data_IF_421078692848
#
_entry.id   IF_421078692848
#
_cell.length_a   1.000
_cell.length_b   1.000
_cell.length_c   1.000
_cell.angle_alpha   90.00
_cell.angle_beta   90.00
_cell.angle_gamma   90.00
#
_symmetry.space_group_name_H-M   'P 1'
#
loop_
_entity.id
_entity.type
_entity.pdbx_description
1 polymer ?
#
# COMPACT_ATOMS: atom_id res chain seq x y z
N UNK A 1 15.29 13.21 -62.97
CA UNK A 1 14.06 12.97 -62.34
C UNK A 1 13.49 11.60 -62.65
N UNK A 2 13.78 11.03 -61.80
CA UNK A 2 13.64 9.00 -62.24
C UNK A 2 12.33 8.86 -62.46
N UNK A 3 11.28 8.35 -63.30
CA UNK A 3 10.09 7.79 -63.37
C UNK A 3 9.77 6.63 -62.52
N UNK A 4 10.75 6.28 -61.77
CA UNK A 4 10.68 4.72 -61.25
C UNK A 4 9.92 5.24 -59.71
N UNK A 5 10.49 6.34 -59.45
CA UNK A 5 10.03 6.86 -58.09
C UNK A 5 8.64 7.21 -57.84
N UNK A 6 7.47 7.63 -59.09
CA UNK A 6 6.53 8.16 -58.83
C UNK A 6 5.15 6.88 -59.14
N UNK A 7 5.61 5.77 -59.95
CA UNK A 7 5.07 4.66 -59.44
C UNK A 7 5.04 3.95 -58.39
N UNK A 8 6.07 3.72 -57.37
CA UNK A 8 6.51 2.89 -56.35
C UNK A 8 5.06 3.36 -55.58
N UNK A 9 5.32 4.64 -55.43
CA UNK A 9 3.87 4.80 -54.36
C UNK A 9 2.63 4.60 -54.85
N UNK A 10 2.14 4.23 -56.05
CA UNK A 10 0.62 3.86 -56.15
C UNK A 10 0.37 2.02 -56.05
N UNK A 11 1.69 1.44 -55.44
CA UNK A 11 1.02 0.33 -55.43
C UNK A 11 1.75 -0.65 -53.83
N UNK A 12 1.67 0.13 -53.24
CA UNK A 12 1.80 -1.27 -51.97
C UNK A 12 0.82 -0.96 -51.18
N UNK A 13 0.25 -2.49 -51.83
CA UNK A 13 -1.18 -3.62 -51.36
C UNK A 13 -0.26 -3.88 -49.95
N UNK A 14 -0.65 -3.41 -48.93
CA UNK A 14 -0.53 -4.02 -47.34
C UNK A 14 -0.58 -4.96 -47.43
N UNK A 15 -0.13 -6.09 -47.16
CA UNK A 15 -0.93 -7.85 -46.92
C UNK A 15 -1.76 -7.52 -45.91
N UNK A 16 -2.84 -7.68 -46.44
CA UNK A 16 -4.24 -7.66 -45.85
C UNK A 16 -4.74 -8.34 -44.31
N UNK A 17 -4.12 -9.33 -43.97
CA UNK A 17 -4.07 -10.85 -42.80
C UNK A 17 -2.59 -10.67 -42.10
N UNK A 18 -2.24 -9.64 -41.57
CA UNK A 18 -1.03 -9.31 -40.90
C UNK A 18 -1.59 -8.76 -39.21
N UNK A 19 -0.83 -9.06 -38.18
CA UNK A 19 -0.87 -8.67 -37.23
C UNK A 19 0.33 -7.99 -37.41
N UNK A 20 0.80 -6.50 -37.30
CA UNK A 20 1.55 -5.60 -36.66
C UNK A 20 1.71 -5.56 -35.24
N UNK A 21 2.84 -5.83 -34.90
CA UNK A 21 3.65 -5.89 -33.65
C UNK A 21 4.58 -4.93 -33.90
N UNK A 22 5.76 -4.06 -32.94
CA UNK A 22 6.65 -3.77 -32.50
C UNK A 22 7.71 -5.06 -33.14
N UNK A 23 7.54 -5.71 -33.11
CA UNK A 23 7.90 -7.55 -33.15
C UNK A 23 8.39 -8.19 -34.52
N UNK A 24 7.48 -6.99 -35.06
CA UNK A 24 7.27 -8.01 -36.64
C UNK A 24 5.71 -8.37 -37.04
N UNK A 25 5.98 -8.55 -38.09
CA UNK A 25 4.18 -8.74 -38.92
C UNK A 25 3.68 -10.35 -39.25
N UNK A 26 2.91 -10.53 -38.64
CA UNK A 26 2.61 -12.07 -38.19
C UNK A 26 0.96 -12.20 -39.19
N UNK A 27 1.23 -13.24 -39.79
CA UNK A 27 -0.06 -13.77 -40.61
C UNK A 27 -0.55 -15.09 -40.25
N UNK A 28 -1.22 -14.92 -38.91
CA UNK A 28 -1.71 -16.34 -38.28
C UNK A 28 -2.30 -17.25 -38.59
N UNK A 29 -2.76 -17.34 -40.23
CA UNK A 29 -3.20 -18.23 -40.79
C UNK A 29 -2.47 -18.92 -41.55
N UNK A 30 -1.01 -18.46 -41.49
CA UNK A 30 -0.15 -19.58 -42.17
C UNK A 30 0.97 -20.47 -41.07
N UNK A 31 0.95 -21.66 -41.44
CA UNK A 31 1.57 -22.48 -40.21
C UNK A 31 3.38 -22.32 -39.95
N UNK A 32 4.17 -21.37 -40.66
CA UNK A 32 4.95 -21.06 -41.08
C UNK A 32 5.29 -19.91 -40.02
N UNK A 33 4.15 -19.01 -40.02
CA UNK A 33 3.98 -17.56 -39.17
C UNK A 33 3.32 -18.17 -37.81
N UNK A 34 2.63 -19.40 -37.71
CA UNK A 34 2.50 -20.00 -36.43
C UNK A 34 3.45 -20.70 -35.85
N UNK A 35 4.63 -20.91 -36.52
CA UNK A 35 6.16 -21.15 -35.71
C UNK A 35 6.97 -20.31 -35.17
N UNK A 36 6.64 -19.38 -36.25
CA UNK A 36 7.47 -17.86 -35.87
C UNK A 36 7.13 -17.42 -34.79
N UNK A 37 5.49 -17.61 -34.28
CA UNK A 37 4.83 -16.82 -32.99
C UNK A 37 5.14 -17.94 -32.01
N UNK A 38 5.39 -19.40 -32.10
CA UNK A 38 5.38 -19.74 -31.03
C UNK A 38 7.26 -20.15 -30.23
N UNK A 39 8.09 -19.59 -31.91
CA UNK A 39 9.44 -19.58 -31.30
C UNK A 39 9.37 -18.49 -30.55
N UNK A 40 8.93 -16.53 -30.89
CA UNK A 40 8.54 -15.53 -30.30
C UNK A 40 8.05 -15.55 -28.90
N UNK A 41 7.03 -16.56 -28.74
CA UNK A 41 7.01 -16.71 -27.18
C UNK A 41 7.75 -17.52 -26.28
N UNK A 42 8.90 -18.34 -26.76
CA UNK A 42 9.61 -18.87 -26.32
C UNK A 42 11.00 -18.26 -26.08
N UNK A 43 11.24 -17.13 -27.39
CA UNK A 43 12.25 -16.12 -26.62
C UNK A 43 11.89 -14.81 -25.73
N UNK A 44 10.69 -14.48 -26.03
CA UNK A 44 9.96 -13.99 -24.84
C UNK A 44 10.04 -14.44 -23.43
N UNK A 45 9.55 -15.70 -23.41
CA UNK A 45 10.07 -16.85 -21.74
C UNK A 45 11.21 -16.40 -21.54
N UNK A 46 12.28 -17.29 -21.81
CA UNK A 46 13.65 -17.38 -22.11
C UNK A 46 14.43 -15.79 -21.95
N UNK A 47 13.44 -14.46 -22.15
CA UNK A 47 14.49 -13.33 -22.01
C UNK A 47 14.00 -12.49 -20.63
N UNK A 48 12.76 -12.95 -19.78
CA UNK A 48 12.33 -13.24 -18.83
C UNK A 48 12.68 -13.78 -17.71
N UNK A 49 13.48 -15.13 -18.08
CA UNK A 49 13.57 -16.28 -17.46
C UNK A 49 15.17 -15.28 -17.06
N UNK A 50 16.11 -15.05 -18.14
CA UNK A 50 17.38 -14.56 -18.31
C UNK A 50 17.44 -13.17 -17.23
N UNK A 51 16.17 -12.78 -17.23
CA UNK A 51 16.05 -10.78 -16.96
C UNK A 51 15.82 -11.57 -15.25
N UNK A 52 15.06 -12.30 -14.44
CA UNK A 52 14.79 -12.69 -13.46
C UNK A 52 16.23 -13.27 -12.45
N UNK A 53 16.46 -14.22 -13.76
CA UNK A 53 17.83 -14.61 -13.27
C UNK A 53 19.11 -13.56 -12.78
N UNK A 54 19.39 -12.56 -13.21
CA UNK A 54 20.25 -11.46 -13.48
C UNK A 54 19.84 -10.74 -12.24
N UNK A 55 18.58 -9.98 -11.71
CA UNK A 55 18.34 -9.50 -11.07
C UNK A 55 18.15 -10.01 -9.43
N UNK A 56 17.46 -10.96 -9.41
CA UNK A 56 17.80 -12.04 -8.07
C UNK A 56 19.06 -12.40 -8.20
N UNK A 57 19.97 -12.34 -8.96
CA UNK A 57 21.52 -12.69 -8.76
C UNK A 57 22.11 -11.29 -8.24
N UNK A 58 21.44 -10.02 -8.78
CA UNK A 58 22.22 -8.62 -8.50
C UNK A 58 21.47 -8.28 -6.82
N UNK A 59 20.73 -8.97 -6.30
CA UNK A 59 20.20 -8.88 -5.13
C UNK A 59 20.11 -9.62 -4.32
N UNK A 60 20.91 -10.96 -4.60
CA UNK A 60 21.72 -11.59 -3.49
C UNK A 60 23.41 -10.87 -3.57
N UNK A 61 23.86 -10.80 -4.18
CA UNK A 61 25.31 -10.23 -4.30
C UNK A 61 25.11 -8.84 -3.27
N UNK A 62 23.97 -7.77 -3.64
CA UNK A 62 24.06 -6.88 -2.90
C UNK A 62 23.49 -7.11 -1.80
N UNK A 63 22.68 -7.96 -1.15
CA UNK A 63 22.62 -8.22 -0.16
C UNK A 63 23.79 -9.04 0.99
N UNK A 64 24.70 -9.53 0.40
CA UNK A 64 25.93 -9.88 0.98
C UNK A 64 27.19 -8.76 0.86
N UNK A 65 26.79 -8.21 0.26
CA UNK A 65 27.39 -6.98 0.09
C UNK A 65 26.91 -5.97 1.55
N UNK A 66 26.04 -6.16 2.20
CA UNK A 66 25.55 -5.15 3.20
C UNK A 66 25.38 -5.61 3.86
N UNK A 67 25.78 -6.96 4.47
CA UNK A 67 25.92 -8.04 5.64
C UNK A 67 27.78 -8.18 5.85
N UNK A 68 28.48 -7.66 4.84
CA UNK A 68 29.81 -7.58 4.73
C UNK A 68 30.54 -6.94 6.29
N UNK A 69 31.32 -7.77 7.17
CA UNK A 69 31.62 -6.98 8.72
C UNK A 69 32.49 -5.79 8.16
N UNK A 70 33.35 -6.01 7.18
CA UNK A 70 34.76 -4.93 7.10
C UNK A 70 34.49 -3.67 6.01
N UNK A 71 33.49 -4.05 5.64
CA UNK A 71 32.82 -2.87 4.27
C UNK A 71 31.39 -3.25 4.15
N UNK A 72 30.65 -2.92 5.21
CA UNK A 72 29.06 -2.79 4.87
C UNK A 72 28.77 -2.12 3.83
N UNK A 73 28.28 -2.20 2.79
CA UNK A 73 27.36 -1.26 1.52
C UNK A 73 25.75 -2.01 1.25
N UNK A 74 25.15 -0.79 1.77
CA UNK A 74 23.47 -0.95 1.51
C UNK A 74 23.46 -0.44 0.61
N UNK A 75 24.33 0.69 -0.38
CA UNK A 75 24.01 1.37 -1.44
C UNK A 75 22.98 0.81 -2.51
N UNK A 76 23.81 -0.58 -2.99
CA UNK A 76 22.83 -1.60 -4.28
C UNK A 76 21.58 -1.63 -3.68
N UNK A 77 21.47 -2.32 -2.43
CA UNK A 77 20.47 -2.67 -2.20
C UNK A 77 19.37 -1.72 -2.06
N UNK A 78 19.46 -0.39 -1.63
CA UNK A 78 18.94 0.54 -1.37
C UNK A 78 18.37 1.34 -2.84
N UNK A 79 18.85 0.96 -4.33
CA UNK A 79 18.64 1.27 -5.64
C UNK A 79 17.79 -0.10 -6.08
N UNK A 80 17.76 -1.34 -5.05
CA UNK A 80 16.65 -2.27 -4.60
C UNK A 80 15.53 -2.31 -4.26
N UNK A 81 15.27 -1.65 -3.11
CA UNK A 81 14.50 -0.80 -2.60
C UNK A 81 13.88 -0.15 -2.77
N UNK A 82 13.84 0.93 -3.53
CA UNK A 82 13.58 1.96 -4.51
C UNK A 82 12.17 1.35 -5.67
N UNK A 83 13.05 0.17 -6.09
CA UNK A 83 12.60 -0.31 -7.47
C UNK A 83 11.24 -1.00 -6.33
N UNK A 84 11.69 -1.62 -5.72
CA UNK A 84 10.65 -2.69 -4.88
C UNK A 84 9.34 -1.97 -4.72
N UNK A 85 9.56 -0.41 -3.87
CA UNK A 85 9.13 0.49 -3.44
C UNK A 85 7.73 0.72 -4.16
N UNK A 86 8.04 0.76 -5.52
CA UNK A 86 6.97 1.38 -6.67
C UNK A 86 6.16 -0.03 -6.82
N UNK A 87 6.21 -1.44 -6.13
CA UNK A 87 5.02 -1.77 -6.71
C UNK A 87 4.04 -1.47 -5.87
N UNK A 88 2.77 -1.72 -6.62
CA UNK A 88 1.38 -1.38 -6.56
C UNK A 88 0.94 -1.62 -4.99
N UNK A 89 1.14 -3.12 -5.32
CA UNK A 89 0.20 -4.24 -3.93
C UNK A 89 1.49 -4.15 -2.57
N UNK A 90 2.32 -3.86 -2.92
CA UNK A 90 3.37 -3.10 -2.27
C UNK A 90 3.24 -2.04 -1.06
N UNK A 91 3.11 -1.01 -1.79
CA UNK A 91 2.96 0.14 -1.78
C UNK A 91 1.66 0.57 -0.97
N UNK A 92 0.47 -0.32 -1.17
CA UNK A 92 -0.90 0.17 -0.59
C UNK A 92 -0.65 -0.97 0.70
N UNK A 93 0.19 -2.10 0.63
CA UNK A 93 0.43 -2.72 1.95
C UNK A 93 1.22 -1.72 3.23
N UNK A 94 2.18 -1.12 2.56
CA UNK A 94 2.55 -0.06 3.43
C UNK A 94 2.00 0.94 4.01
N UNK A 95 0.98 1.65 2.96
CA UNK A 95 -0.30 2.99 3.56
C UNK A 95 -0.73 2.70 4.22
N UNK A 96 -1.36 1.58 4.43
CA UNK A 96 -2.16 1.03 5.07
C UNK A 96 -1.48 0.69 6.45
N UNK A 97 -0.67 0.08 6.55
CA UNK A 97 0.01 -0.01 8.35
C UNK A 97 0.58 1.09 8.57
N UNK A 98 1.27 1.63 7.70
CA UNK A 98 1.60 3.46 8.38
C UNK A 98 0.12 4.14 8.63
N UNK A 99 -0.74 4.00 7.86
CA UNK A 99 -2.22 5.04 7.85
C UNK A 99 -2.70 4.69 9.35
N UNK A 100 -2.99 3.49 9.79
CA UNK A 100 -3.44 2.84 11.03
C UNK A 100 -2.35 3.26 12.32
N UNK A 101 -1.09 3.29 12.17
CA UNK A 101 -0.34 4.32 12.99
C UNK A 101 -0.27 5.71 13.31
N UNK A 102 -0.20 6.67 12.00
CA UNK A 102 -0.59 8.20 12.20
C UNK A 102 -1.65 8.60 12.28
N UNK A 103 -2.59 7.59 12.04
CA UNK A 103 -4.21 7.63 12.81
C UNK A 103 -4.68 7.78 14.07
N UNK A 104 -3.62 7.07 14.96
CA UNK A 104 -3.88 7.25 16.33
C UNK A 104 -3.37 8.70 16.88
N UNK A 105 -4.55 9.20 18.12
CA UNK A 105 -4.49 10.14 18.86
C UNK A 105 -3.27 9.74 19.41
N UNK A 106 -2.66 10.76 19.84
CA UNK A 106 -1.52 10.71 21.09
C UNK A 106 -2.42 11.87 22.17
N UNK A 107 -0.91 11.61 23.22
CA UNK A 107 -1.00 12.46 24.80
C UNK A 107 0.10 12.90 24.89
N UNK A 108 0.65 13.87 25.53
CA UNK A 108 1.38 14.13 26.50
C UNK A 108 1.30 13.94 27.67
N UNK A 109 1.74 13.66 28.81
CA UNK A 109 1.79 13.05 30.37
C UNK A 109 2.49 13.23 31.07
N UNK A 110 2.29 14.02 32.34
CA UNK A 110 3.75 14.29 32.98
C UNK A 110 3.92 12.91 33.81
N UNK A 111 4.97 12.84 34.91
CA UNK A 111 5.57 12.01 35.58
C UNK A 111 4.12 10.91 36.37
N UNK A 112 3.04 11.76 36.85
CA UNK A 112 1.75 11.11 37.79
C UNK A 112 1.10 10.82 36.78
N UNK A 113 1.40 11.09 35.26
CA UNK A 113 0.55 10.69 34.08
C UNK A 113 -0.95 11.29 33.86
N UNK A 114 -0.69 12.52 34.44
CA UNK A 114 -2.02 13.57 34.07
C UNK A 114 -1.36 14.05 32.60
N UNK A 115 -2.87 14.35 32.19
CA UNK A 115 -2.31 14.89 30.46
C UNK A 115 -2.15 16.34 30.38
N UNK A 116 -1.42 16.95 29.83
CA UNK A 116 -0.98 18.21 30.03
C UNK A 116 -0.96 18.32 28.12
N UNK A 117 -2.09 19.63 27.70
CA UNK A 117 -2.77 19.73 26.61
C UNK A 117 -1.89 21.07 25.90
N UNK A 118 -1.39 21.91 26.78
CA UNK A 118 -0.58 22.83 26.53
C UNK A 118 0.86 22.21 26.05
N UNK A 119 1.11 21.10 26.23
CA UNK A 119 3.02 20.39 26.28
C UNK A 119 1.83 19.70 23.97
N UNK A 120 0.80 19.43 24.12
CA UNK A 120 0.27 18.78 23.00
C UNK A 120 0.61 19.61 21.78
N UNK A 121 0.73 20.96 22.00
CA UNK A 121 0.92 22.10 21.10
C UNK A 121 2.74 22.15 20.31
N UNK A 122 3.70 22.03 21.09
CA UNK A 122 4.64 21.79 21.08
C UNK A 122 5.25 20.30 19.82
N UNK A 123 4.09 19.22 19.90
CA UNK A 123 4.44 18.08 18.94
C UNK A 123 3.15 18.32 17.84
N UNK A 124 2.07 18.62 17.64
CA UNK A 124 1.20 18.71 16.79
C UNK A 124 1.78 19.71 15.54
N UNK A 125 2.80 19.28 15.02
CA UNK A 125 3.45 20.34 13.91
C UNK A 125 3.75 19.42 13.14
N UNK A 126 3.54 19.89 11.72
CA UNK A 126 4.01 19.38 10.55
C UNK A 126 5.43 18.40 10.57
N UNK A 127 6.29 18.87 11.11
CA UNK A 127 7.74 18.41 11.19
C UNK A 127 7.57 17.06 11.91
N UNK A 128 6.93 17.14 13.09
CA UNK A 128 6.72 15.79 14.18
C UNK A 128 6.00 15.00 12.86
N UNK A 129 4.70 15.16 12.50
CA UNK A 129 4.21 13.93 11.94
C UNK A 129 5.20 13.28 10.43
N UNK A 130 6.22 14.24 10.07
CA UNK A 130 7.25 13.86 9.10
C UNK A 130 8.16 13.26 9.73
N UNK A 131 8.89 12.98 10.94
CA UNK A 131 9.66 12.43 11.71
C UNK A 131 9.23 11.19 12.02
N UNK A 132 7.53 11.21 12.40
CA UNK A 132 6.99 9.55 12.60
C UNK A 132 7.39 8.84 11.52
N UNK A 133 7.03 9.33 10.13
CA UNK A 133 6.90 8.85 9.20
C UNK A 133 8.10 8.29 8.65
N UNK A 134 9.09 9.13 8.92
CA UNK A 134 10.64 8.64 8.15
C UNK A 134 11.33 7.79 9.82
N UNK A 135 10.68 7.46 10.89
CA UNK A 135 10.66 6.53 11.85
C UNK A 135 10.35 5.26 11.60
N UNK A 136 8.93 5.31 10.88
CA UNK A 136 8.64 4.08 10.53
C UNK A 136 8.78 3.52 9.38
N UNK A 137 9.42 4.14 8.42
CA UNK A 137 9.87 4.49 7.39
C UNK A 137 11.23 3.14 7.54
N UNK A 138 12.15 2.96 8.64
CA UNK A 138 13.02 2.20 9.12
C UNK A 138 12.62 1.09 9.16
N UNK A 139 11.50 0.66 10.11
CA UNK A 139 10.73 -1.22 9.19
C UNK A 139 10.95 -0.80 7.91
N UNK A 140 10.64 -0.86 7.18
CA UNK A 140 10.93 -1.46 5.54
C UNK A 140 12.26 -0.67 4.94
N UNK A 141 12.87 -0.21 5.17
CA UNK A 141 14.09 0.36 4.87
C UNK A 141 15.17 -0.08 5.75
N UNK A 142 15.14 -0.83 6.97
CA UNK A 142 16.25 -1.25 8.01
C UNK A 142 16.68 0.17 8.98
N UNK A 143 16.87 1.38 8.13
CA UNK A 143 17.14 2.28 9.26
C UNK A 143 16.80 3.88 8.55
N UNK A 144 16.55 4.41 9.16
CA UNK A 144 16.59 6.02 9.25
C UNK A 144 17.41 6.94 10.08
N UNK A 145 18.07 7.88 9.49
CA UNK A 145 18.69 9.04 10.12
C UNK A 145 18.51 10.14 9.57
N UNK A 146 17.51 10.60 10.90
CA UNK A 146 16.93 12.07 10.74
C UNK A 146 16.98 13.56 11.70
N UNK A 147 17.50 14.36 10.65
CA UNK A 147 18.31 15.51 11.27
C UNK A 147 16.65 16.28 11.27
N UNK A 148 17.08 17.01 12.67
CA UNK A 148 16.15 17.81 13.41
C UNK A 148 16.42 19.27 12.60
N UNK A 149 15.52 20.35 11.88
CA UNK A 149 16.07 21.37 11.22
C UNK A 149 16.09 22.27 12.20
N UNK A 150 16.47 24.00 11.88
CA UNK A 150 16.71 24.80 13.26
C UNK A 150 15.99 25.27 13.70
N UNK A 151 16.32 25.73 14.78
CA UNK A 151 15.13 26.22 16.41
C UNK A 151 14.56 27.49 15.26
N UNK A 152 13.29 27.59 15.45
CA UNK A 152 12.24 28.90 14.68
C UNK A 152 10.99 29.28 15.97
N UNK A 153 10.31 30.00 15.37
CA UNK A 153 9.15 30.36 16.47
C UNK A 153 7.88 29.83 15.84
N UNK A 154 6.62 29.17 15.78
CA UNK A 154 5.93 29.26 15.27
C UNK A 154 4.40 30.08 15.47
N UNK A 155 3.48 29.77 14.66
CA UNK A 155 2.64 31.42 14.93
C UNK A 155 2.24 31.92 16.10
N UNK A 156 2.18 30.84 16.86
CA UNK A 156 1.84 31.00 18.40
C UNK A 156 2.57 32.28 19.40
N UNK A 157 3.87 31.75 18.92
CA UNK A 157 5.26 32.70 19.65
C UNK A 157 5.92 31.15 20.11
N UNK A 158 5.49 30.36 20.23
CA UNK A 158 6.35 28.70 20.84
C UNK A 158 7.25 28.14 19.90
N UNK A 159 8.52 27.65 20.49
CA UNK A 159 9.53 27.29 19.92
C UNK A 159 9.02 26.11 19.34
N UNK A 160 9.83 25.80 18.25
CA UNK A 160 9.58 24.74 17.42
C UNK A 160 11.13 24.36 16.21
N UNK A 161 11.02 23.25 15.84
CA UNK A 161 11.89 22.83 14.58
C UNK A 161 11.20 23.45 13.51
N UNK A 162 12.05 23.95 12.54
CA UNK A 162 11.59 24.41 11.51
C UNK A 162 11.01 23.19 10.29
N UNK A 163 11.72 22.09 10.20
CA UNK A 163 11.76 20.76 9.40
C UNK A 163 12.28 19.73 10.32
N UNK A 164 12.13 18.62 9.70
CA UNK A 164 12.93 16.98 9.40
C UNK A 164 13.66 17.11 8.15
N UNK A 165 14.62 16.30 8.25
CA UNK A 165 15.39 16.06 6.80
C UNK A 165 15.42 14.33 7.36
N UNK A 166 15.67 13.50 6.05
CA UNK A 166 15.85 12.31 6.13
C UNK A 166 17.11 12.63 5.63
N UNK A 167 18.88 11.98 6.10
CA UNK A 167 19.86 11.98 5.63
C UNK A 167 19.64 10.92 4.73
N UNK A 168 20.44 11.08 3.30
CA UNK A 168 19.97 10.23 2.30
C UNK A 168 20.86 8.91 3.08
N UNK A 169 19.87 7.78 2.83
CA UNK A 169 20.19 6.46 2.94
C UNK A 169 21.49 6.14 2.61
N UNK A 170 21.90 6.16 1.83
CA UNK A 170 23.07 5.50 0.87
C UNK A 170 24.34 6.37 1.22
N UNK A 171 24.49 7.55 2.20
CA UNK A 171 25.32 8.27 2.85
C UNK A 171 25.74 7.64 4.36
N UNK A 172 24.86 7.02 4.58
CA UNK A 172 24.72 6.55 6.17
C UNK A 172 25.51 4.99 6.02
N UNK A 173 26.41 4.97 7.13
CA UNK A 173 27.11 3.52 7.37
C UNK A 173 26.33 3.22 8.85
N UNK A 174 25.21 2.39 9.08
CA UNK A 174 24.99 2.55 10.91
C UNK A 174 25.37 1.93 11.38
N UNK A 175 25.87 0.81 11.17
CA UNK A 175 27.02 -0.15 11.75
C UNK A 175 27.91 0.79 12.73
N UNK A 176 28.59 0.96 12.09
CA UNK A 176 29.96 2.26 12.47
C UNK A 176 29.42 3.54 13.33
N UNK A 177 28.02 4.03 12.82
CA UNK A 177 27.95 4.99 13.39
C UNK A 177 28.32 6.28 12.27
N UNK A 178 28.72 6.36 11.29
CA UNK A 178 29.00 7.24 10.22
C UNK A 178 28.36 7.75 9.01
N UNK A 179 28.20 9.07 8.51
CA UNK A 179 27.81 9.37 7.18
C UNK A 179 28.65 10.47 6.54
N UNK A 180 28.82 9.33 5.33
CA UNK A 180 30.14 9.34 3.98
C UNK A 180 29.91 10.88 3.60
N UNK A 181 30.37 11.44 2.60
CA UNK A 181 29.98 12.63 1.81
C UNK A 181 30.04 12.40 0.85
N UNK A 182 30.70 10.98 -0.04
CA UNK A 182 31.09 10.88 -1.31
C UNK A 182 30.39 9.40 -1.67
N UNK A 183 29.67 9.01 -2.45
CA UNK A 183 29.63 7.39 -2.52
C UNK A 183 30.66 6.68 -3.27
N UNK A 184 30.95 5.86 -2.12
CA UNK A 184 32.58 4.86 -2.80
C UNK A 184 33.52 5.06 -1.56
N UNK A 185 33.12 6.08 -0.35
CA UNK A 185 34.52 5.61 0.62
C UNK A 185 33.88 5.03 1.53
N UNK A 186 34.49 4.32 2.58
CA UNK A 186 33.85 3.58 3.35
C UNK A 186 34.03 4.11 5.09
N UNK A 187 33.19 3.61 5.55
CA UNK A 187 33.16 4.00 7.53
C UNK A 187 34.46 4.67 7.90
N UNK A 188 35.80 4.67 7.65
CA UNK A 188 37.00 4.83 8.28
C UNK A 188 37.03 6.60 7.43
N UNK A 189 36.34 7.02 6.99
CA UNK A 189 36.52 8.25 6.20
C UNK A 189 35.31 9.04 6.52
N UNK A 190 33.98 8.18 7.56
CA UNK A 190 33.09 8.75 7.60
C UNK A 190 33.00 9.86 9.17
N UNK A 191 32.43 10.96 8.99
CA UNK A 191 31.87 11.48 10.09
C UNK A 191 30.90 10.76 11.40
N UNK A 192 31.48 10.76 12.31
CA UNK A 192 31.11 9.78 13.80
C UNK A 192 29.56 11.00 13.69
N UNK A 193 28.59 10.28 13.58
CA UNK A 193 27.10 11.29 13.73
C UNK A 193 27.03 11.31 15.24
N UNK A 194 27.32 10.19 15.97
CA UNK A 194 26.99 9.77 17.35
C UNK A 194 27.79 10.74 18.72
N UNK A 195 28.23 11.30 17.92
CA UNK A 195 29.31 12.11 18.48
C UNK A 195 28.42 13.72 18.42
N UNK A 196 28.93 14.80 19.93
CA UNK A 196 28.70 16.40 19.51
C UNK A 196 29.42 16.88 18.61
N UNK A 197 29.25 17.76 17.06
CA UNK A 197 27.33 18.18 17.88
C UNK A 197 26.61 17.24 17.19
N UNK A 198 26.67 16.42 16.47
CA UNK A 198 25.78 16.18 15.55
C UNK A 198 24.47 14.86 16.12
N UNK A 199 25.31 14.53 17.26
CA UNK A 199 24.32 13.74 18.53
C UNK A 199 22.76 14.20 19.23
N UNK A 200 23.03 15.57 18.97
CA UNK A 200 21.80 16.65 19.45
C UNK A 200 21.27 17.19 18.37
N UNK A 201 21.54 16.89 17.46
CA UNK A 201 20.28 17.32 16.16
C UNK A 201 19.89 15.85 15.07
N UNK A 202 20.36 14.53 15.19
CA UNK A 202 20.16 13.62 14.94
C UNK A 202 19.39 12.57 15.64
N UNK A 203 18.29 11.71 15.06
CA UNK A 203 17.30 10.32 15.51
C UNK A 203 17.76 9.64 14.63
N UNK A 204 17.99 8.63 15.65
CA UNK A 204 18.32 7.17 14.57
C UNK A 204 17.36 6.08 14.69
N UNK A 205 16.58 5.63 13.95
CA UNK A 205 15.60 4.68 13.77
C UNK A 205 15.93 3.59 12.83
N UNK A 206 14.85 2.32 13.92
CA UNK A 206 15.89 1.20 13.23
C UNK A 206 17.23 0.46 14.04
N UNK A 207 17.43 -0.35 14.05
CA UNK A 207 18.76 -0.79 14.68
C UNK A 207 20.22 -0.93 13.17
N UNK A 208 21.47 -0.98 13.95
CA UNK A 208 22.40 -1.00 12.75
C UNK A 208 22.59 -1.86 12.35
N UNK A 209 22.10 -3.16 11.96
CA UNK A 209 22.01 -4.54 11.20
C UNK A 209 20.86 -4.66 10.88
N UNK A 210 20.21 -3.87 11.34
CA UNK A 210 19.02 -4.27 9.98
C UNK A 210 18.64 -3.75 8.72
N UNK A 211 18.26 -5.02 7.56
CA UNK A 211 18.23 -4.43 6.65
C UNK A 211 17.16 -4.18 5.90
N UNK A 212 15.91 -4.28 6.65
CA UNK A 212 14.62 -4.11 6.57
C UNK A 212 13.69 -5.30 6.22
N UNK A 213 12.40 -4.56 5.56
CA UNK A 213 11.34 -5.74 5.20
C UNK A 213 11.39 -5.75 3.35
N UNK A 214 12.40 -4.85 3.09
CA UNK A 214 12.02 -4.39 1.59
C UNK A 214 13.29 -5.71 1.14
N UNK A 215 13.99 -5.93 2.11
CA UNK A 215 15.21 -7.10 1.44
C UNK A 215 13.95 -8.23 1.16
N UNK A 216 13.08 -9.09 1.96
CA UNK A 216 12.46 -10.23 1.74
C UNK A 216 11.19 -9.60 0.35
N UNK A 217 10.59 -8.53 0.57
CA UNK A 217 9.83 -8.07 -0.74
C UNK A 217 10.31 -8.08 -1.48
N UNK A 218 11.50 -7.86 -1.96
CA UNK A 218 12.35 -7.54 -3.14
C UNK A 218 12.41 -8.94 -4.42
N UNK A 219 12.33 -10.04 -3.09
CA UNK A 219 12.25 -11.53 -3.81
C UNK A 219 11.33 -11.86 -4.77
N UNK A 220 10.08 -10.77 -4.22
CA UNK A 220 8.75 -11.30 -4.59
C UNK A 220 8.61 -10.18 -5.85
N UNK A 221 8.85 -8.98 -5.28
CA UNK A 221 8.95 -7.70 -6.54
C UNK A 221 9.31 -8.18 -7.80
N UNK A 222 10.95 -8.53 -7.85
CA UNK A 222 11.35 -8.81 -9.14
C UNK A 222 11.16 -9.61 -10.13
N UNK A 223 10.30 -11.08 -9.55
CA UNK A 223 9.98 -11.49 -10.15
C UNK A 223 8.65 -11.45 -10.96
N UNK A 224 7.52 -10.68 -9.96
CA UNK A 224 6.10 -10.11 -10.22
C UNK A 224 6.55 -8.87 -11.15
N UNK A 225 7.38 -8.31 -11.33
CA UNK A 225 7.67 -7.02 -12.08
C UNK A 225 8.31 -7.67 -13.49
N UNK A 226 9.07 -8.99 -13.55
CA UNK A 226 9.25 -9.35 -15.17
C UNK A 226 8.37 -9.86 -15.58
N UNK A 227 7.46 -10.53 -14.61
CA UNK A 227 6.28 -11.25 -15.40
C UNK A 227 5.46 -10.29 -15.55
N UNK A 228 4.75 -9.38 -15.35
CA UNK A 228 3.69 -8.31 -15.98
C UNK A 228 4.32 -7.75 -17.44
N UNK A 229 5.53 -7.52 -17.15
CA UNK A 229 6.25 -7.36 -18.67
C UNK A 229 5.68 -8.22 -19.59
N UNK A 230 6.62 -9.45 -19.45
CA UNK A 230 5.94 -10.64 -20.05
C UNK A 230 4.31 -10.58 -20.45
N UNK A 231 3.74 -10.32 -19.23
CA UNK A 231 2.25 -10.03 -19.52
C UNK A 231 1.65 -9.17 -20.28
N UNK A 232 2.02 -8.07 -20.46
CA UNK A 232 1.67 -6.66 -21.32
C UNK A 232 2.16 -7.11 -22.64
N UNK A 233 3.17 -7.42 -22.83
CA UNK A 233 3.76 -7.83 -23.77
C UNK A 233 2.87 -9.35 -24.48
N UNK A 234 2.77 -10.13 -24.18
CA UNK A 234 2.01 -11.51 -23.95
C UNK A 234 0.44 -10.60 -24.57
N UNK A 235 -0.40 -10.10 -23.97
CA UNK A 235 -1.42 -9.63 -24.10
C UNK A 235 -2.24 -8.72 -25.53
N UNK A 236 -0.49 -7.86 -25.89
CA UNK A 236 -0.24 -7.12 -27.31
C UNK A 236 -0.70 -8.19 -28.65
N UNK A 237 -0.09 -9.61 -28.04
CA UNK A 237 0.49 -10.49 -29.26
C UNK A 237 -1.12 -10.95 -29.62
N UNK A 238 -1.34 -11.68 -28.36
CA UNK A 238 -2.68 -12.71 -28.62
C UNK A 238 -3.74 -12.08 -27.99
N UNK A 239 -3.81 -11.23 -27.31
CA UNK A 239 -5.67 -10.42 -26.71
C UNK A 239 -6.22 -9.76 -27.84
N UNK A 240 -5.72 -9.70 -28.73
CA UNK A 240 -6.69 -9.40 -30.35
C UNK A 240 -7.49 -11.05 -30.88
N UNK A 241 -9.02 -11.16 -30.44
CA UNK A 241 -9.58 -12.40 -30.82
C UNK A 241 -9.70 -11.93 -32.86
N UNK A 242 -9.09 -12.92 -33.31
CA UNK A 242 -9.47 -13.51 -34.98
C UNK A 242 -10.75 -13.60 -35.45
N UNK A 243 -11.17 -12.97 -36.21
CA UNK A 243 -12.56 -12.81 -36.77
C UNK A 243 -12.49 -13.65 -38.16
N UNK A 244 -13.12 -14.93 -38.14
CA UNK A 244 -13.05 -15.77 -39.60
C UNK A 244 -14.94 -15.26 -40.06
N UNK A 245 -14.59 -14.63 -41.18
CA UNK A 245 -16.09 -14.85 -42.31
C UNK A 245 -15.35 -16.34 -43.28
N UNK A 246 -16.45 -17.20 -43.10
CA UNK A 246 -16.54 -18.18 -44.06
C UNK A 246 -17.77 -17.86 -45.12
N UNK A 247 -17.23 -18.42 -46.66
CA UNK A 247 -17.61 -18.38 -47.49
C UNK A 247 -17.55 -19.45 -48.42
N UNK A 248 -18.84 -19.56 -49.12
CA UNK A 248 -18.79 -20.57 -50.23
C UNK A 248 -18.34 -19.86 -51.49
N UNK A 249 -18.54 -18.48 -51.84
CA UNK A 249 -18.38 -17.35 -52.85
C UNK A 249 -17.02 -18.02 -53.30
N UNK A 250 -16.34 -17.77 -54.41
CA UNK A 250 -15.43 -17.90 -55.15
C UNK A 250 -15.08 -16.35 -56.19
N UNK A 251 -15.96 -15.47 -55.96
CA UNK A 251 -16.12 -14.70 -56.83
C UNK A 251 -14.87 -13.27 -56.08
N UNK A 252 -13.34 -13.04 -56.06
CA UNK A 252 -12.62 -12.09 -55.97
C UNK A 252 -13.48 -10.79 -55.32
N UNK A 253 -14.42 -10.25 -55.82
CA UNK A 253 -14.92 -9.17 -55.76
C UNK A 253 -15.80 -9.18 -54.19
N UNK A 254 -16.32 -10.56 -54.15
CA UNK A 254 -17.65 -10.43 -52.76
C UNK A 254 -16.57 -11.01 -51.95
N UNK A 255 -15.50 -11.60 -51.65
CA UNK A 255 -14.58 -12.18 -50.94
C UNK A 255 -13.50 -10.82 -50.39
N UNK A 256 -13.24 -9.39 -51.30
CA UNK A 256 -12.63 -8.28 -51.04
C UNK A 256 -13.90 -7.13 -50.10
N UNK A 257 -15.33 -7.57 -50.85
CA UNK A 257 -16.18 -6.80 -49.83
C UNK A 257 -16.67 -7.35 -48.94
N UNK A 258 -16.22 -8.65 -48.15
CA UNK A 258 -16.86 -9.56 -46.74
C UNK A 258 -15.60 -9.03 -45.94
N UNK A 259 -14.20 -9.22 -46.84
CA UNK A 259 -13.14 -8.55 -46.11
C UNK A 259 -12.79 -7.00 -45.55
N UNK A 260 -13.48 -6.30 -46.09
CA UNK A 260 -13.88 -4.58 -46.34
C UNK A 260 -15.09 -4.59 -45.10
N UNK A 261 -15.84 -5.24 -45.13
CA UNK A 261 -16.73 -5.45 -44.04
C UNK A 261 -16.20 -5.44 -42.76
N UNK A 262 -15.73 -6.59 -42.43
CA UNK A 262 -14.76 -7.44 -41.40
C UNK A 262 -13.98 -6.41 -40.89
N UNK A 263 -13.59 -5.73 -41.80
CA UNK A 263 -12.51 -4.33 -41.43
C UNK A 263 -13.21 -2.99 -41.04
N UNK A 264 -14.19 -2.81 -41.01
CA UNK A 264 -15.18 -1.36 -41.24
C UNK A 264 -15.76 -2.02 -39.86
N UNK A 265 -15.98 -2.69 -39.09
CA UNK A 265 -16.80 -3.33 -38.28
C UNK A 265 -15.66 -3.31 -36.90
N UNK A 266 -14.23 -2.42 -37.05
CA UNK A 266 -13.26 -2.50 -36.18
C UNK A 266 -12.29 -3.42 -35.79
N UNK A 267 -12.06 -4.23 -37.02
CA UNK A 267 -10.90 -5.30 -36.22
C UNK A 267 -9.68 -5.22 -36.86
N UNK A 268 -8.87 -5.85 -36.23
CA UNK A 268 -7.47 -5.31 -37.17
C UNK A 268 -6.85 -6.92 -37.17
N UNK A 269 -7.72 -8.22 -36.69
CA UNK A 269 -7.32 -9.15 -37.11
C UNK A 269 -8.56 -9.83 -38.28
N UNK A 270 -8.88 -9.87 -39.10
CA UNK A 270 -9.79 -10.37 -39.85
C UNK A 270 -9.33 -11.69 -41.01
N UNK A 271 -10.13 -12.69 -41.38
CA UNK A 271 -9.74 -13.49 -42.71
C UNK A 271 -11.40 -14.04 -43.49
N UNK A 272 -11.40 -14.00 -44.36
CA UNK A 272 -12.15 -15.03 -45.42
C UNK A 272 -11.78 -15.59 -45.43
N UNK A 273 -12.30 -16.93 -45.53
CA UNK A 273 -11.55 -18.33 -45.38
C UNK A 273 -13.26 -19.07 -46.80
N UNK A 274 -12.61 -20.21 -47.47
CA UNK A 274 -13.39 -20.78 -48.05
C UNK A 274 -14.16 -22.20 -47.56
N UNK A 275 -15.34 -22.50 -47.76
CA UNK A 275 -16.19 -23.42 -46.72
C UNK A 275 -14.84 -24.89 -46.41
N UNK A 276 -14.47 -25.06 -47.79
CA UNK A 276 -13.37 -26.42 -47.49
C UNK A 276 -12.22 -26.19 -47.08
N UNK A 277 -12.05 -24.94 -46.61
CA UNK A 277 -10.57 -24.04 -45.44
C UNK A 277 -10.86 -24.81 -44.25
N UNK A 278 -10.29 -25.75 -43.87
CA UNK A 278 -10.43 -26.18 -42.34
C UNK A 278 -8.97 -25.22 -41.88
N UNK A 279 -9.49 -24.57 -41.08
CA UNK A 279 -8.91 -23.65 -39.92
C UNK A 279 -8.65 -24.52 -38.62
N UNK A 280 -7.54 -24.98 -38.40
CA UNK A 280 -7.11 -25.54 -37.59
C UNK A 280 -6.57 -24.58 -36.38
N UNK A 281 -7.14 -24.04 -35.61
CA UNK A 281 -6.86 -23.00 -34.69
C UNK A 281 -5.65 -24.24 -33.91
N UNK A 282 -4.51 -24.17 -34.35
CA UNK A 282 -3.36 -24.37 -32.94
C UNK A 282 -3.48 -23.82 -31.69
N UNK A 283 -4.49 -24.40 -31.08
CA UNK A 283 -4.17 -23.88 -29.59
C UNK A 283 -3.28 -24.39 -29.08
N UNK A 284 -2.61 -24.12 -28.85
CA UNK A 284 -1.13 -24.93 -27.93
C UNK A 284 -1.66 -25.31 -26.46
N UNK A 285 -2.12 -26.25 -26.84
CA UNK A 285 -2.37 -28.11 -25.99
C UNK A 285 -1.82 -27.18 -24.32
N UNK A 286 -1.31 -26.57 -23.99
CA UNK A 286 -1.04 -26.07 -22.59
C UNK A 286 -2.21 -24.98 -22.61
N UNK A 287 -3.18 -25.91 -21.73
CA UNK A 287 -4.70 -24.90 -21.79
C UNK A 287 -4.97 -24.68 -20.53
N UNK A 288 -3.67 -23.89 -19.70
CA UNK A 288 -3.77 -22.60 -18.67
C UNK A 288 -2.39 -21.97 -18.92
N UNK A 289 -1.94 -21.88 -19.41
CA UNK A 289 -0.61 -20.95 -19.49
C UNK A 289 -1.10 -19.47 -19.09
N UNK A 290 -2.10 -18.60 -19.22
CA UNK A 290 -2.24 -17.51 -18.39
C UNK A 290 -2.59 -17.59 -16.84
N UNK A 291 -3.69 -18.68 -16.53
CA UNK A 291 -3.85 -18.68 -15.15
C UNK A 291 -2.75 -19.17 -14.26
N UNK A 292 -1.21 -19.07 -15.08
CA UNK A 292 0.00 -19.72 -14.32
C UNK A 292 0.46 -18.09 -13.97
N UNK A 293 0.75 -17.68 -14.97
CA UNK A 293 1.23 -16.45 -14.72
C UNK A 293 0.53 -15.59 -13.95
N UNK A 294 -0.94 -15.62 -14.17
CA UNK A 294 -1.63 -14.52 -13.38
C UNK A 294 -1.66 -15.51 -11.52
N UNK A 295 -2.10 -16.65 -11.49
CA UNK A 295 -1.59 -17.19 -10.36
C UNK A 295 -0.17 -16.61 -9.36
N UNK A 296 0.90 -16.83 -10.04
CA UNK A 296 2.38 -16.40 -10.01
C UNK A 296 2.19 -14.69 -9.38
N UNK A 297 1.54 -14.49 -9.95
CA UNK A 297 1.49 -12.80 -9.63
C UNK A 297 0.09 -12.50 -8.04
N UNK A 298 -0.95 -13.35 -8.39
CA UNK A 298 -1.61 -12.91 -7.21
C UNK A 298 -0.76 -14.11 -5.54
N UNK A 299 0.09 -14.64 -6.11
CA UNK A 299 0.95 -15.99 -4.91
C UNK A 299 1.72 -14.24 -4.64
N UNK A 300 2.49 -13.89 -5.52
CA UNK A 300 3.62 -12.39 -4.66
C UNK A 300 2.63 -11.87 -4.02
N UNK A 301 1.05 -10.75 -4.43
CA UNK A 301 0.65 -9.99 -3.89
C UNK A 301 0.77 -10.70 -2.56
N UNK A 302 -0.24 -11.75 -2.42
CA UNK A 302 -0.46 -12.71 -1.04
C UNK A 302 1.11 -12.90 -0.32
N UNK A 303 2.08 -12.80 -0.93
CA UNK A 303 3.09 -13.47 -0.12
C UNK A 303 3.55 -11.44 1.01
N UNK A 304 3.43 -10.75 -0.38
CA UNK A 304 3.87 -9.56 -0.02
C UNK A 304 2.93 -8.88 1.60
N UNK A 305 1.88 -9.22 1.09
CA UNK A 305 0.20 -8.92 2.57
C UNK A 305 0.76 -9.52 3.13
N UNK A 306 1.15 -10.49 3.88
CA UNK A 306 1.39 -11.73 4.49
C UNK A 306 2.88 -10.16 5.55
N UNK A 307 3.96 -10.03 4.22
CA UNK A 307 4.80 -9.97 5.17
C UNK A 307 5.17 -8.22 5.68
N UNK A 308 3.98 -7.93 5.06
CA UNK A 308 4.12 -6.02 5.55
C UNK A 308 2.35 -6.39 6.56
N UNK A 309 2.09 -6.86 6.31
CA UNK A 309 0.31 -6.78 7.38
C UNK A 309 -0.12 -7.90 8.07
N UNK A 310 0.73 -9.11 7.96
CA UNK A 310 0.65 -10.23 8.70
C UNK A 310 -0.36 -10.93 8.00
N UNK A 311 -1.33 -10.65 7.44
CA UNK A 311 -2.51 -11.21 6.73
C UNK A 311 -2.72 -11.27 5.51
N UNK A 312 -3.89 -11.64 4.26
CA UNK A 312 -4.54 -11.20 3.22
C UNK A 312 -5.58 -10.40 2.97
N UNK A 313 -6.57 -10.82 4.04
CA UNK A 313 -7.96 -10.61 3.84
C UNK A 313 -8.13 -9.07 3.80
N UNK A 314 -7.59 -8.24 4.71
CA UNK A 314 -8.13 -6.65 4.39
C UNK A 314 -7.36 -6.02 3.06
N UNK A 315 -6.86 -6.51 2.27
CA UNK A 315 -6.59 -5.75 0.93
C UNK A 315 -7.16 -6.97 0.12
N UNK A 316 -6.92 -8.44 0.01
CA UNK A 316 -7.83 -8.96 -1.19
C UNK A 316 -8.97 -9.52 -1.27
N UNK A 317 -9.67 -10.13 -0.15
CA UNK A 317 -10.94 -10.63 0.10
C UNK A 317 -12.36 -9.86 0.75
N UNK A 318 -13.18 -9.79 0.31
CA UNK A 318 -14.63 -9.91 0.59
C UNK A 318 -15.02 -11.30 1.15
N UNK A 319 -15.20 -11.07 2.70
CA UNK A 319 -14.89 -12.58 3.81
C UNK A 319 -15.80 -11.90 4.84
N UNK A 320 -16.35 -13.35 5.21
CA UNK A 320 -17.82 -12.90 6.25
C UNK A 320 -17.65 -12.46 7.77
N UNK A 321 -18.05 -11.54 8.40
CA UNK A 321 -17.74 -10.24 9.18
C UNK A 321 -16.36 -11.06 10.89
N UNK A 322 -16.95 -12.33 11.08
CA UNK A 322 -16.38 -13.05 11.75
C UNK A 322 -14.88 -13.18 11.66
N UNK A 323 -14.63 -13.63 10.20
CA UNK A 323 -13.02 -13.88 9.90
C UNK A 323 -12.12 -12.53 9.62
N UNK A 324 -12.64 -11.80 9.51
CA UNK A 324 -12.59 -9.82 8.96
C UNK A 324 -12.00 -9.44 10.65
N UNK A 325 -12.77 -9.75 11.73
CA UNK A 325 -12.14 -9.22 12.95
C UNK A 325 -11.39 -10.15 13.14
N UNK A 326 -11.18 -11.40 13.62
CA UNK A 326 -9.65 -11.79 13.64
C UNK A 326 -8.28 -11.55 12.90
N UNK A 327 -8.53 -11.34 11.74
CA UNK A 327 -7.53 -10.45 10.79
C UNK A 327 -7.11 -9.61 11.09
N UNK A 328 -8.26 -8.17 11.57
CA UNK A 328 -7.94 -7.09 12.07
C UNK A 328 -7.20 -7.16 13.25
N UNK A 329 -7.72 -8.18 14.26
CA UNK A 329 -6.99 -8.32 15.78
C UNK A 329 -5.26 -8.35 15.39
N UNK A 330 -5.19 -9.37 14.39
CA UNK A 330 -3.61 -9.52 13.95
C UNK A 330 -3.12 -8.65 13.26
N UNK A 331 -3.76 -8.02 12.45
CA UNK A 331 -3.56 -6.19 11.87
C UNK A 331 -2.47 -5.44 12.92
N UNK A 332 -3.92 -5.48 13.90
CA UNK A 332 -3.41 -4.24 15.21
C UNK A 332 -2.47 -4.54 15.74
N UNK A 333 -2.21 -5.93 16.01
CA UNK A 333 -1.17 -6.16 17.22
C UNK A 333 0.27 -5.72 16.55
N UNK A 334 0.48 -5.46 14.82
CA UNK A 334 1.45 -5.31 14.63
C UNK A 334 1.40 -4.12 14.47
N UNK A 335 0.11 -2.82 14.57
CA UNK A 335 -0.01 -1.62 14.61
C UNK A 335 0.59 -1.03 16.01
N UNK A 336 0.07 -1.71 16.99
CA UNK A 336 0.48 -1.52 18.24
C UNK A 336 2.38 -1.64 18.30
N UNK A 337 2.83 -2.68 17.63
CA UNK A 337 4.15 -2.97 17.81
C UNK A 337 4.93 -1.75 17.09
N UNK A 338 4.45 -0.88 16.09
CA UNK A 338 5.36 0.47 16.02
C UNK A 338 4.48 1.47 16.09
N UNK A 339 3.55 1.43 17.30
CA UNK A 339 3.11 2.38 17.92
C UNK A 339 4.34 2.44 19.49
N UNK A 340 4.72 0.89 19.43
CA UNK A 340 5.66 1.28 20.46
C UNK A 340 7.26 1.85 20.22
N UNK A 341 7.45 1.51 19.36
CA UNK A 341 8.77 1.67 18.50
C UNK A 341 8.37 3.51 18.10
N UNK A 342 7.60 3.56 17.90
CA UNK A 342 7.70 5.52 17.72
C UNK A 342 7.99 5.81 19.21
N UNK A 343 6.51 5.32 20.09
CA UNK A 343 7.12 5.91 21.76
C UNK A 343 8.34 5.59 22.23
N UNK A 344 8.93 4.97 21.96
CA UNK A 344 10.44 4.54 22.25
C UNK A 344 10.92 5.77 21.79
N UNK A 345 11.32 5.84 20.65
CA UNK A 345 12.27 6.97 19.58
C UNK A 345 11.52 8.36 20.13
N UNK A 346 10.35 8.25 20.44
CA UNK A 346 10.05 10.26 20.69
C UNK A 346 10.77 10.16 22.31
N UNK A 347 10.64 9.19 23.40
CA UNK A 347 10.74 9.30 24.95
C UNK A 347 12.00 9.46 24.82
N UNK A 348 13.15 8.43 24.03
CA UNK A 348 14.40 8.06 24.31
C UNK A 348 15.24 8.91 23.43
N UNK A 349 14.80 9.43 22.39
CA UNK A 349 15.31 10.24 21.62
C UNK A 349 15.37 11.63 21.36
N UNK A 350 13.95 12.18 20.97
CA UNK A 350 13.44 13.33 20.52
C UNK A 350 12.96 14.36 22.02
N UNK A 351 12.60 13.85 22.93
CA UNK A 351 11.93 14.85 24.10
C UNK A 351 13.47 15.21 24.62
N UNK A 352 14.45 14.51 24.91
CA UNK A 352 15.96 14.43 25.57
C UNK A 352 16.08 15.64 24.66
N UNK A 353 16.30 15.68 23.41
CA UNK A 353 17.01 16.69 22.50
C UNK A 353 15.82 18.12 22.80
N UNK A 354 15.15 17.74 22.45
CA UNK A 354 13.82 19.44 22.78
C UNK A 354 14.19 20.04 24.04
N UNK A 355 14.39 18.88 24.91
CA UNK A 355 14.66 19.30 26.33
C UNK A 355 16.03 20.18 25.90
N UNK A 356 17.48 20.06 25.72
CA UNK A 356 18.25 20.48 25.28
C UNK A 356 18.26 21.84 24.21
N UNK A 357 17.50 21.57 23.49
CA UNK A 357 17.17 22.67 22.40
C UNK A 357 16.47 24.23 23.13
N UNK A 358 15.98 23.80 24.41
CA UNK A 358 15.39 24.83 24.99
C UNK A 358 13.47 25.01 25.28
N UNK A 359 12.98 23.38 24.63
CA UNK A 359 11.72 23.25 24.84
C UNK A 359 10.98 22.92 26.54
N UNK A 360 9.88 23.43 26.42
CA UNK A 360 9.16 23.23 27.77
C UNK A 360 8.63 22.14 27.97
N UNK A 361 9.45 20.93 27.77
CA UNK A 361 8.92 19.44 27.77
C UNK A 361 9.41 18.93 28.69
N UNK A 362 10.30 19.48 29.82
CA UNK A 362 11.15 18.67 30.69
C UNK A 362 10.08 17.76 31.58
N UNK A 363 10.09 16.10 32.04
CA UNK A 363 9.81 15.50 32.70
C UNK A 363 8.15 14.90 32.28
N UNK A 364 8.08 15.35 30.80
CA UNK A 364 6.79 14.68 30.21
C UNK A 364 7.32 13.87 29.43
N UNK A 365 6.35 13.08 28.70
CA UNK A 365 6.46 11.84 27.64
C UNK A 365 5.51 11.67 26.88
N UNK A 366 5.72 11.73 26.10
CA UNK A 366 4.66 10.77 25.02
C UNK A 366 3.76 9.70 25.15
N UNK A 367 2.94 9.66 24.96
CA UNK A 367 1.97 8.44 24.73
C UNK A 367 1.33 8.28 24.02
N UNK A 368 0.67 6.85 23.14
CA UNK A 368 -0.90 7.13 22.24
C UNK A 368 -1.99 7.11 23.30
N UNK A 369 -3.45 7.67 22.52
CA UNK A 369 -4.14 7.38 23.45
C UNK A 369 -4.92 6.30 23.35
N UNK A 370 -5.35 5.20 23.77
CA UNK A 370 -6.28 4.21 24.05
C UNK A 370 -7.53 4.71 24.79
N UNK A 371 -7.92 5.62 24.89
CA UNK A 371 -9.48 6.53 25.06
C UNK A 371 -10.10 5.50 23.98
N UNK A 372 -11.09 4.89 24.49
CA UNK A 372 -11.80 4.75 23.62
C UNK A 372 -13.09 5.63 22.92
N UNK A 373 -13.39 5.91 22.15
CA UNK A 373 -14.12 6.84 21.68
C UNK A 373 -15.51 5.68 21.37
N UNK A 374 -16.32 5.58 22.42
CA UNK A 374 -17.64 4.92 22.40
C UNK A 374 -18.53 5.92 20.87
N UNK A 375 -19.83 5.04 20.20
CA UNK A 375 -20.19 5.59 19.34
C UNK A 375 -21.41 5.83 20.14
N UNK A 376 -22.24 7.27 20.05
CA UNK A 376 -23.14 7.15 20.52
C UNK A 376 -24.01 6.46 21.14
N UNK A 377 -24.54 5.55 20.49
CA UNK A 377 -25.00 4.08 20.53
C UNK A 377 -24.79 3.05 21.33
N UNK A 378 -23.42 3.11 21.80
CA UNK A 378 -22.65 2.29 22.71
C UNK A 378 -22.46 2.69 23.93
N UNK A 379 -22.07 3.95 24.02
CA UNK A 379 -22.03 5.23 24.77
C UNK A 379 -23.34 5.38 25.53
N UNK A 380 -24.50 5.24 24.74
CA UNK A 380 -25.71 5.17 26.10
C UNK A 380 -25.84 3.91 26.17
N UNK A 381 -26.00 2.68 25.42
CA UNK A 381 -26.39 1.42 25.93
C UNK A 381 -25.60 1.27 27.37
N UNK A 382 -23.84 1.33 26.98
CA UNK A 382 -23.37 1.74 28.42
C UNK A 382 -23.76 2.42 29.55
N UNK A 383 -24.13 3.15 29.62
CA UNK A 383 -24.95 4.19 30.58
C UNK A 383 -26.40 3.84 31.09
N UNK A 384 -26.90 3.45 29.91
CA UNK A 384 -28.29 3.00 30.64
C UNK A 384 -27.91 1.78 31.08
N UNK A 385 -27.05 0.81 30.68
CA UNK A 385 -26.64 -0.38 31.55
C UNK A 385 -26.25 0.09 33.12
N UNK A 386 -25.22 0.81 32.85
CA UNK A 386 -24.82 1.29 34.67
C UNK A 386 -25.47 2.35 35.34
N UNK A 387 -26.37 2.96 34.95
CA UNK A 387 -27.49 3.50 35.86
C UNK A 387 -28.90 2.88 35.82
N UNK A 388 -29.27 1.66 34.80
CA UNK A 388 -30.27 0.39 35.64
C UNK A 388 -29.58 -0.53 36.69
N UNK A 389 -28.27 -0.52 36.89
CA UNK A 389 -27.26 -1.49 37.87
C UNK A 389 -26.79 -0.98 38.51
N UNK A 390 -26.57 0.17 39.03
CA UNK A 390 -25.69 1.13 40.03
C UNK A 390 -26.35 2.33 40.17
N UNK A 391 -26.30 2.58 41.88
CA UNK A 391 -26.49 4.17 41.83
C UNK A 391 -25.60 5.36 41.58
N UNK A 392 -25.31 5.68 40.47
CA UNK A 392 -24.35 6.96 39.71
C UNK A 392 -24.75 8.28 40.59
N UNK A 393 -23.06 8.66 41.05
CA UNK A 393 -23.60 9.85 41.80
C UNK A 393 -23.22 11.39 40.54
N UNK A 394 -23.89 12.14 40.36
CA UNK A 394 -24.12 12.84 39.62
C UNK A 394 -22.45 13.62 38.44
N UNK A 395 -21.80 13.37 39.98
CA UNK A 395 -20.44 13.52 39.45
C UNK A 395 -19.47 12.59 38.63
N UNK A 396 -20.06 11.66 38.39
CA UNK A 396 -19.41 11.16 37.39
C UNK A 396 -19.82 11.26 35.40
N UNK A 397 -20.88 12.02 35.83
CA UNK A 397 -21.40 12.71 33.96
C UNK A 397 -20.88 13.73 34.23
N UNK A 398 -20.63 14.82 35.17
CA UNK A 398 -20.11 15.91 35.26
C UNK A 398 -18.47 16.14 34.71
N UNK A 399 -17.99 14.58 35.69
CA UNK A 399 -16.51 14.51 35.22
C UNK A 399 -16.01 14.13 33.45
N UNK A 400 -17.36 13.33 33.13
CA UNK A 400 -17.41 12.45 31.80
C UNK A 400 -17.40 13.07 30.95
N UNK A 401 -18.86 14.57 30.69
CA UNK A 401 -19.27 15.13 30.01
C UNK A 401 -19.25 16.48 29.86
N UNK A 402 -18.30 17.01 31.16
CA UNK A 402 -17.94 18.55 31.59
C UNK A 402 -19.53 19.23 31.64
N UNK A 403 -20.49 18.61 32.19
CA UNK A 403 -21.91 19.17 32.08
C UNK A 403 -21.98 19.22 33.29
N UNK A 404 -22.53 19.92 34.45
CA UNK A 404 -23.19 19.95 35.85
C UNK A 404 -24.67 19.62 35.67
N UNK A 405 -24.19 17.89 36.31
CA UNK A 405 -25.68 17.07 36.47
C UNK A 405 -26.00 17.48 37.88
N UNK A 406 -27.94 17.75 38.09
CA UNK A 406 -28.57 17.53 39.30
C UNK A 406 -29.61 16.32 39.67
N UNK A 407 -29.50 16.16 40.19
CA UNK A 407 -30.29 14.85 40.81
C UNK A 407 -31.96 15.11 40.46
N UNK A 408 -32.07 13.98 39.50
CA UNK A 408 -33.85 14.02 39.42
C UNK A 408 -34.59 13.28 40.73
N UNK A 409 -35.08 14.40 40.84
CA UNK A 409 -36.51 14.39 42.02
C UNK A 409 -36.87 12.74 41.70
N UNK A 410 -37.42 11.74 42.60
CA UNK A 410 -37.77 10.68 42.48
C UNK A 410 -39.18 10.75 41.51
N UNK A 411 -38.99 10.28 40.42
CA UNK A 411 -40.62 9.96 40.03
C UNK A 411 -41.52 8.97 40.96
N UNK A 412 -42.18 9.56 41.84
CA UNK A 412 -43.43 8.95 42.44
C UNK A 412 -43.85 7.63 41.31
N UNK A 413 -43.66 6.69 41.26
CA UNK A 413 -44.44 5.79 40.99
C UNK A 413 -45.95 5.83 40.67
N UNK A 414 -46.77 5.63 40.21
CA UNK A 414 -48.26 5.63 40.42
C UNK A 414 -48.88 4.84 40.95
N UNK A 415 -49.75 4.77 41.43
CA UNK A 415 -50.31 3.87 43.07
C UNK A 415 -50.92 2.49 41.66
N UNK A 416 -50.84 1.47 42.14
CA UNK A 416 -51.76 0.84 41.19
C UNK A 416 -53.23 0.34 41.38
N UNK A 417 -53.34 0.93 42.52
CA UNK A 417 -55.15 1.23 42.73
C UNK A 417 -55.66 2.04 42.15
N UNK A 418 -55.31 3.03 41.19
CA UNK A 418 -56.48 4.06 40.85
C UNK A 418 -56.36 3.52 38.92
N UNK A 419 -55.80 2.15 39.01
CA UNK A 419 -56.06 1.17 37.17
C UNK A 419 -57.50 0.99 36.70
N UNK A 420 -57.94 0.55 38.36
CA UNK A 420 -59.55 -0.57 38.78
C UNK A 420 -60.54 0.18 38.10
N UNK A 421 -60.81 1.32 38.06
CA UNK A 421 -62.05 2.33 38.41
C UNK A 421 -62.17 2.47 36.68
N UNK A 422 -61.79 2.67 35.94
CA UNK A 422 -61.64 2.68 34.81
C UNK A 422 -62.12 1.68 33.44
N UNK A 423 -62.36 0.74 33.53
CA UNK A 423 -63.02 -0.03 32.97
C UNK A 423 -64.35 -0.37 33.31
N UNK A 424 -65.06 0.45 33.01
CA UNK A 424 -66.86 0.31 32.55
C UNK A 424 -67.37 1.54 31.37
N UNK A 425 -67.67 1.48 30.16
CA UNK A 425 -68.27 2.23 29.11
C UNK A 425 -67.50 2.71 27.70
N UNK A 426 -68.27 1.73 27.09
CA UNK A 426 -68.54 1.69 25.68
C UNK A 426 -67.28 1.95 24.54
N UNK A 427 -67.47 1.21 23.05
CA UNK A 427 -66.25 1.49 22.23
C UNK A 427 -65.98 2.67 21.61
N UNK A 428 -65.18 3.23 21.11
CA UNK A 428 -65.21 3.84 19.38
C UNK A 428 -64.41 3.21 18.72
N UNK A 429 -64.88 3.93 17.28
CA UNK A 429 -64.14 3.29 16.12
C UNK A 429 -63.30 3.44 15.54
N UNK A 430 -62.65 2.14 14.63
CA UNK A 430 -61.90 2.14 13.78
C UNK A 430 -61.22 4.01 13.38
N UNK A 431 -59.59 3.85 13.60
CA UNK A 431 -59.35 4.92 12.26
C UNK A 431 -57.54 4.03 11.97
N UNK A 432 -58.47 3.51 10.76
CA UNK A 432 -56.97 3.39 9.90
C UNK A 432 -55.57 4.05 9.51
N UNK A 433 -54.52 3.31 9.99
CA UNK A 433 -53.30 3.78 9.63
C UNK A 433 -52.53 3.05 8.27
N UNK A 434 -52.72 4.14 7.22
CA UNK A 434 -52.00 4.21 5.59
C UNK A 434 -50.54 4.27 6.49
N UNK A 435 -49.05 4.48 6.09
CA UNK A 435 -48.93 3.38 5.01
C UNK A 435 -47.13 3.07 5.69
N UNK A 436 -46.66 1.69 5.28
CA UNK A 436 -46.41 1.67 3.93
C UNK A 436 -45.28 2.44 3.33
#
# INVERSE_FOLDING_TARGET
MDIKDFFSGMFSSKPKNVLQTPYGNFNLAKGKDIKRVQKMVIDLQRTTDALTRKDIKNWRDAWQSAINVDSPSRQRLYDIYRDAEIDLHLSGCVEQRRGFVMARSFKIVDVKGDENEEAVHFFDQSWFKQLMRYALDSIYWGHSLIELGDLCTDGDGCICYSDVKLIPRKHVIPEYGRVITDLGQDWTTGIDYRQPPFSDWLIEAGRPDDLGLYLKAASQTIPKKNMLAFWDTFGEIFGMPMRIARTTSRDQKEIDRLDKMLREAGTALSMVAGMETEIEFVESGKGDAFNVYDKRIDRANSELSKLIIGQTMTIEDGSSLSQSETHLEVFQNLVESDCDMLRDIVNNQLIPRMVRHGFPVKGLRFDWDYSIDYTPEQQKAYEEMVLQHYKVKPQYFEEKYGIPCEEKEPKEEPDPTELKKKKDGKPAETLSRFFD
#
